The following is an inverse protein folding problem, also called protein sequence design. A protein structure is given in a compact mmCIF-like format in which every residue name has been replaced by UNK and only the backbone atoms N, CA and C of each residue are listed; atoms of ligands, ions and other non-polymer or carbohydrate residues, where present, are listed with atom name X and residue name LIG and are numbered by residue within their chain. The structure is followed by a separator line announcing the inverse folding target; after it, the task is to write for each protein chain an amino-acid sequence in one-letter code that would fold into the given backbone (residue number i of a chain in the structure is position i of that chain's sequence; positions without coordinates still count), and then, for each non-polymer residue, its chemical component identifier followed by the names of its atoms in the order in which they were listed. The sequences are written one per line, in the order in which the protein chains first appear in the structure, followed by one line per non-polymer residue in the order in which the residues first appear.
data_IF_313793487877
#
_entry.id   IF_313793487877
#
_cell.length_a   1.000
_cell.length_b   1.000
_cell.length_c   1.000
_cell.angle_alpha   90.00
_cell.angle_beta   90.00
_cell.angle_gamma   90.00
#
_symmetry.space_group_name_H-M   'P 1'
#
loop_
_entity.id
_entity.type
_entity.pdbx_description
1 polymer ?
#
# COMPACT_ATOMS: atom_id res chain seq x y z
N UNK A 1 9.89 -18.39 -25.36
CA UNK A 1 9.54 -19.11 -23.97
C UNK A 1 10.10 -19.72 -23.62
N UNK A 2 11.03 -19.48 -22.18
CA UNK A 2 12.27 -21.19 -21.97
C UNK A 2 11.25 -22.33 -21.87
N UNK A 3 11.74 -23.08 -22.41
CA UNK A 3 10.92 -24.58 -22.59
C UNK A 3 10.63 -25.56 -21.60
N UNK A 4 11.19 -24.93 -20.33
CA UNK A 4 11.36 -25.66 -19.00
C UNK A 4 12.64 -26.82 -18.96
N UNK A 5 12.52 -27.62 -18.16
CA UNK A 5 14.49 -28.29 -17.57
C UNK A 5 13.97 -29.83 -19.15
N UNK A 6 14.92 -29.50 -20.12
CA UNK A 6 14.86 -30.78 -21.41
C UNK A 6 16.33 -31.16 -20.77
N UNK A 7 16.06 -32.75 -20.57
CA UNK A 7 16.72 -34.10 -19.98
C UNK A 7 17.80 -34.18 -21.51
N UNK A 8 19.19 -34.86 -21.40
CA UNK A 8 19.40 -35.09 -22.69
C UNK A 8 18.98 -36.10 -23.33
N UNK A 9 18.10 -36.98 -23.07
CA UNK A 9 16.80 -37.68 -23.40
C UNK A 9 16.00 -36.88 -24.38
N UNK A 10 15.74 -35.28 -24.02
CA UNK A 10 14.74 -34.46 -24.65
C UNK A 10 13.67 -34.65 -24.51
N UNK A 11 13.57 -35.57 -22.90
CA UNK A 11 12.38 -35.48 -21.97
C UNK A 11 12.21 -34.21 -21.32
N UNK A 12 10.88 -33.48 -20.85
CA UNK A 12 10.64 -32.38 -20.17
C UNK A 12 10.29 -32.80 -18.48
N UNK A 13 11.00 -31.86 -17.97
CA UNK A 13 11.21 -32.63 -16.44
C UNK A 13 10.49 -30.64 -15.75
N UNK A 14 9.78 -31.73 -14.82
CA UNK A 14 9.30 -30.37 -13.31
C UNK A 14 10.31 -30.33 -12.49
N UNK A 15 11.23 -29.34 -12.00
CA UNK A 15 12.03 -29.37 -11.28
C UNK A 15 11.79 -28.63 -10.00
N UNK A 16 11.52 -29.39 -8.70
CA UNK A 16 11.77 -28.45 -7.25
C UNK A 16 12.93 -29.12 -6.73
N UNK A 17 13.49 -27.76 -6.45
CA UNK A 17 14.49 -27.35 -5.40
C UNK A 17 14.91 -27.02 -4.22
N UNK A 18 15.61 -27.31 -3.44
CA UNK A 18 16.00 -26.70 -1.42
C UNK A 18 17.47 -27.27 -1.42
N UNK A 19 17.42 -25.81 -0.75
CA UNK A 19 18.73 -25.70 -0.09
C UNK A 19 18.91 -26.72 1.44
N UNK A 20 20.06 -27.64 1.64
CA UNK A 20 19.81 -28.16 3.11
C UNK A 20 20.87 -28.42 2.98
N UNK A 21 21.63 -28.01 4.98
CA UNK A 21 22.84 -27.92 5.55
C UNK A 21 23.34 -28.45 5.01
N UNK A 22 24.69 -28.60 5.00
CA UNK A 22 25.64 -29.72 4.59
C UNK A 22 26.28 -30.48 5.57
N UNK A 23 26.13 -30.14 6.63
CA UNK A 23 26.13 -31.28 8.15
C UNK A 23 24.78 -30.51 8.78
N UNK A 24 24.31 -31.94 9.51
CA UNK A 24 23.14 -31.95 10.03
C UNK A 24 22.20 -32.47 9.47
N UNK A 25 20.90 -32.51 10.51
CA UNK A 25 19.31 -32.66 9.85
C UNK A 25 18.94 -31.24 9.13
N UNK A 26 18.32 -31.77 8.22
CA UNK A 26 17.15 -30.55 7.95
C UNK A 26 16.34 -29.93 9.27
N UNK A 27 17.02 -28.46 9.51
CA UNK A 27 15.72 -28.01 10.09
C UNK A 27 14.44 -27.78 9.84
N UNK A 28 13.55 -28.80 10.00
CA UNK A 28 12.13 -28.49 9.87
C UNK A 28 11.39 -28.03 10.88
N UNK A 29 11.60 -26.20 10.32
CA UNK A 29 11.20 -25.20 11.40
C UNK A 29 9.93 -26.13 12.24
N UNK A 30 9.55 -25.38 13.17
CA UNK A 30 8.15 -26.13 14.02
C UNK A 30 6.99 -25.84 13.70
N UNK A 31 7.17 -26.08 12.23
CA UNK A 31 5.63 -25.33 11.48
C UNK A 31 4.51 -27.15 11.43
N UNK A 32 3.58 -26.95 12.19
CA UNK A 32 2.56 -27.65 11.99
C UNK A 32 1.08 -27.05 11.94
N UNK A 33 0.92 -27.15 10.11
CA UNK A 33 -0.19 -26.54 9.90
C UNK A 33 -1.34 -26.96 10.00
N UNK A 34 -1.60 -27.84 10.90
CA UNK A 34 -2.72 -28.18 11.63
C UNK A 34 -4.06 -28.36 10.24
N UNK A 35 -5.48 -27.51 10.63
CA UNK A 35 -6.33 -27.47 9.61
C UNK A 35 -6.05 -26.32 8.55
N UNK A 36 -4.82 -25.59 8.85
CA UNK A 36 -5.26 -24.44 7.82
C UNK A 36 -5.62 -24.77 6.16
N UNK A 37 -6.46 -23.75 5.80
CA UNK A 37 -7.22 -23.89 4.39
C UNK A 37 -6.38 -22.67 3.76
N UNK A 38 -5.93 -22.99 2.98
CA UNK A 38 -5.28 -21.86 2.16
C UNK A 38 -6.21 -21.29 1.27
N UNK A 39 -5.92 -20.03 0.50
CA UNK A 39 -5.48 -19.41 1.53
C UNK A 39 -6.09 -18.75 2.82
N UNK A 40 -5.32 -18.14 3.33
CA UNK A 40 -6.11 -17.63 4.99
C UNK A 40 -6.49 -16.55 4.55
N UNK A 41 -7.85 -16.82 5.62
CA UNK A 41 -8.99 -15.62 6.27
C UNK A 41 -8.27 -15.34 6.94
N UNK A 42 -8.47 -13.81 6.99
CA UNK A 42 -8.11 -12.63 8.02
C UNK A 42 -8.95 -13.26 9.09
N UNK A 43 -8.59 -13.51 10.28
CA UNK A 43 -6.86 -13.34 10.89
C UNK A 43 -6.40 -14.13 10.42
N UNK A 44 -6.39 -15.66 9.90
CA UNK A 44 -6.12 -16.61 9.95
C UNK A 44 -4.74 -16.80 9.03
N UNK A 45 -3.84 -15.00 8.79
CA UNK A 45 -2.55 -14.97 8.36
C UNK A 45 -1.83 -15.89 9.00
N UNK A 46 -0.68 -16.40 8.31
CA UNK A 46 0.79 -17.02 8.76
C UNK A 46 1.45 -16.12 9.42
N UNK A 47 1.01 -15.29 10.67
CA UNK A 47 2.17 -14.13 11.39
C UNK A 47 2.59 -15.18 12.59
N UNK A 48 3.87 -14.38 12.65
CA UNK A 48 4.80 -14.92 13.87
C UNK A 48 4.41 -14.47 15.29
N UNK A 49 3.83 -15.50 15.91
CA UNK A 49 3.39 -15.06 17.19
C UNK A 49 4.20 -14.24 18.28
N UNK A 50 4.50 -13.28 18.03
CA UNK A 50 5.49 -12.18 18.96
C UNK A 50 5.59 -12.22 20.15
N UNK A 51 4.55 -13.21 20.80
CA UNK A 51 4.67 -14.12 22.12
C UNK A 51 5.52 -14.93 21.92
N UNK A 52 5.50 -15.87 21.40
CA UNK A 52 6.54 -17.35 21.37
C UNK A 52 7.23 -17.15 20.49
N UNK A 53 7.75 -15.88 19.75
CA UNK A 53 9.11 -15.78 19.32
C UNK A 53 9.41 -14.31 19.23
N UNK A 54 10.19 -13.66 20.61
CA UNK A 54 10.70 -12.59 20.64
C UNK A 54 11.94 -11.89 19.57
N UNK A 55 12.19 -12.98 18.77
CA UNK A 55 13.43 -12.61 17.68
C UNK A 55 13.40 -11.46 17.24
N UNK A 56 14.27 -10.57 16.35
CA UNK A 56 13.81 -9.44 15.59
C UNK A 56 13.13 -9.91 14.78
N UNK A 57 12.66 -8.93 13.11
CA UNK A 57 12.12 -9.50 12.16
C UNK A 57 13.13 -9.99 11.32
N UNK A 58 14.52 -9.27 11.53
CA UNK A 58 15.63 -9.42 10.60
C UNK A 58 16.41 -10.26 11.07
N UNK A 59 15.82 -11.43 12.23
CA UNK A 59 16.71 -12.37 12.63
C UNK A 59 17.67 -13.19 11.44
N UNK A 60 16.41 -13.93 10.85
CA UNK A 60 17.31 -15.03 10.00
C UNK A 60 18.54 -14.26 9.08
N UNK A 61 17.99 -13.07 8.64
CA UNK A 61 19.57 -12.02 7.77
C UNK A 61 20.30 -12.33 9.27
N UNK A 62 20.12 -11.72 10.06
CA UNK A 62 21.27 -11.38 11.02
C UNK A 62 22.29 -12.75 11.01
N UNK A 63 21.28 -13.68 11.81
CA UNK A 63 22.33 -14.66 11.79
C UNK A 63 22.53 -15.45 10.97
N UNK A 64 22.53 -15.29 9.43
CA UNK A 64 23.00 -16.15 8.66
C UNK A 64 23.90 -15.16 7.99
N UNK A 65 24.50 -13.81 8.36
CA UNK A 65 25.64 -12.41 8.67
C UNK A 65 26.38 -13.40 9.61
N UNK A 66 26.00 -13.14 10.59
CA UNK A 66 26.51 -13.72 11.90
C UNK A 66 27.48 -14.81 11.65
N UNK A 67 27.14 -15.99 10.73
CA UNK A 67 27.19 -17.68 10.96
C UNK A 67 28.34 -17.42 9.73
N UNK A 68 28.17 -16.74 8.87
CA UNK A 68 29.37 -16.34 7.72
C UNK A 68 30.31 -15.75 7.64
N UNK A 69 29.92 -14.87 9.30
CA UNK A 69 31.28 -13.94 9.56
C UNK A 69 31.90 -15.08 10.63
N UNK A 70 31.62 -15.94 10.82
CA UNK A 70 32.28 -17.11 12.21
C UNK A 70 32.89 -17.76 11.49
N UNK A 71 32.36 -18.35 10.06
CA UNK A 71 32.70 -19.28 9.34
C UNK A 71 32.22 -19.54 8.31
N UNK A 72 32.31 -20.43 7.26
CA UNK A 72 31.34 -20.47 6.18
C UNK A 72 30.45 -21.66 5.83
N UNK A 73 29.24 -21.31 5.97
CA UNK A 73 27.90 -21.67 5.56
C UNK A 73 28.14 -22.37 4.81
N UNK A 74 28.53 -24.03 4.79
CA UNK A 74 28.09 -24.99 3.65
C UNK A 74 26.17 -25.67 3.46
N UNK A 75 26.06 -26.34 2.86
CA UNK A 75 24.99 -26.30 2.37
C UNK A 75 24.82 -27.04 0.90
N UNK A 76 23.86 -28.02 0.77
CA UNK A 76 23.59 -28.72 -0.43
C UNK A 76 22.22 -28.85 -1.24
N UNK A 77 22.57 -28.04 -2.50
CA UNK A 77 21.66 -28.23 -3.33
C UNK A 77 21.18 -29.28 -3.94
N UNK A 78 20.03 -30.17 -3.67
CA UNK A 78 18.69 -31.17 -3.56
C UNK A 78 17.54 -30.24 -4.72
N UNK A 79 17.89 -31.51 -5.73
CA UNK A 79 16.61 -31.42 -6.91
C UNK A 79 15.81 -32.71 -6.82
N UNK A 80 14.43 -32.25 -6.62
CA UNK A 80 13.57 -33.40 -7.41
C UNK A 80 12.98 -33.23 -9.14
N UNK A 81 12.67 -34.68 -9.58
CA UNK A 81 12.97 -34.18 -11.04
C UNK A 81 11.09 -35.04 -11.30
N UNK A 82 9.78 -34.41 -11.93
CA UNK A 82 9.12 -35.35 -12.01
C UNK A 82 8.81 -34.65 -13.54
N UNK A 83 8.88 -36.38 -13.88
CA UNK A 83 8.64 -35.61 -15.81
C UNK A 83 7.38 -35.60 -16.14
N UNK A 84 7.12 -34.43 -17.25
CA UNK A 84 5.99 -34.21 -18.08
C UNK A 84 5.49 -35.02 -18.44
N UNK A 85 4.04 -35.50 -18.07
CA UNK A 85 3.22 -36.60 -19.16
C UNK A 85 2.60 -36.11 -19.67
N UNK A 86 1.97 -36.86 -20.91
CA UNK A 86 0.57 -36.89 -21.45
C UNK A 86 -0.55 -35.78 -21.02
N UNK A 87 -0.66 -36.06 -20.03
CA UNK A 87 -1.82 -35.78 -18.76
C UNK A 87 -1.72 -34.57 -18.48
N UNK A 88 -2.11 -33.45 -18.60
CA UNK A 88 -2.31 -32.31 -18.56
C UNK A 88 -2.56 -31.91 -16.87
N UNK A 89 -3.97 -32.96 -16.52
CA UNK A 89 -4.20 -32.51 -15.20
C UNK A 89 -2.99 -33.33 -13.92
N UNK A 90 -2.30 -34.67 -14.43
CA UNK A 90 -1.33 -34.65 -13.76
C UNK A 90 0.03 -33.78 -13.24
N UNK A 91 0.23 -32.76 -14.59
CA UNK A 91 1.39 -32.37 -14.76
C UNK A 91 1.09 -31.10 -13.73
N UNK A 92 -0.45 -30.49 -14.15
CA UNK A 92 -1.00 -29.08 -13.29
C UNK A 92 -1.17 -29.49 -11.63
N UNK A 93 -1.47 -30.99 -11.22
CA UNK A 93 -1.50 -31.40 -9.89
C UNK A 93 -0.17 -31.86 -9.35
N UNK A 94 1.34 -31.62 -10.31
CA UNK A 94 2.96 -31.89 -9.94
C UNK A 94 2.95 -30.31 -9.42
N UNK A 95 2.26 -29.44 -10.22
CA UNK A 95 2.63 -27.73 -9.96
C UNK A 95 2.09 -27.57 -8.85
N UNK A 96 1.16 -27.81 -8.03
CA UNK A 96 0.32 -27.46 -6.95
C UNK A 96 1.39 -27.69 -5.69
N UNK A 97 1.67 -26.62 -5.50
CA UNK A 97 2.99 -26.14 -4.16
C UNK A 97 2.64 -26.70 -2.90
N UNK A 98 1.21 -27.25 -2.38
CA UNK A 98 0.84 -27.54 -1.60
C UNK A 98 0.70 -28.78 -1.33
N UNK A 99 1.22 -29.81 -2.51
CA UNK A 99 1.13 -30.80 -2.37
C UNK A 99 3.26 -31.84 -2.83
N UNK A 100 3.01 -32.34 -1.80
CA UNK A 100 4.49 -33.22 -1.83
C UNK A 100 4.37 -34.28 -2.83
N UNK A 101 6.36 -34.29 -3.73
CA UNK A 101 6.24 -35.47 -4.15
C UNK A 101 6.55 -36.54 -3.82
N UNK A 102 6.13 -37.21 -3.71
CA UNK A 102 6.54 -38.97 -2.78
C UNK A 102 7.62 -39.27 -3.15
N UNK A 103 8.79 -39.04 -2.28
CA UNK A 103 10.07 -39.49 -2.63
C UNK A 103 10.07 -40.67 -2.72
N UNK A 104 9.77 -41.55 -2.81
CA UNK A 104 10.14 -42.96 -3.11
C UNK A 104 9.63 -43.19 -4.37
N UNK A 105 8.88 -41.99 -5.23
CA UNK A 105 9.30 -42.37 -6.68
C UNK A 105 9.80 -41.14 -7.37
N UNK A 106 10.28 -39.78 -6.65
CA UNK A 106 11.00 -38.73 -7.22
C UNK A 106 11.89 -38.40 -5.89
N UNK A 107 13.17 -39.18 -6.08
CA UNK A 107 13.93 -39.15 -4.73
C UNK A 107 14.77 -37.40 -4.84
N UNK A 108 15.26 -37.40 -3.40
CA UNK A 108 15.92 -36.18 -3.64
C UNK A 108 17.09 -36.41 -4.01
N UNK A 109 18.09 -35.45 -5.49
CA UNK A 109 19.07 -35.55 -5.67
C UNK A 109 20.33 -34.64 -5.25
N UNK A 110 21.43 -35.22 -4.62
CA UNK A 110 22.28 -34.32 -4.41
C UNK A 110 23.19 -33.76 -5.82
N UNK A 111 23.00 -32.38 -6.02
CA UNK A 111 23.74 -31.84 -7.43
C UNK A 111 24.53 -30.73 -6.82
N UNK A 112 24.91 -29.77 -6.05
CA UNK A 112 25.99 -29.00 -6.12
C UNK A 112 26.31 -28.99 -4.45
N UNK A 113 27.63 -29.15 -3.82
CA UNK A 113 27.66 -28.09 -2.81
C UNK A 113 28.09 -26.92 -2.92
N UNK A 114 27.54 -25.65 -1.68
CA UNK A 114 27.28 -24.47 -1.80
C UNK A 114 28.03 -24.07 -0.52
N UNK A 115 28.66 -23.15 -0.93
CA UNK A 115 29.86 -22.88 0.60
C UNK A 115 29.25 -21.31 0.41
N UNK A 116 28.77 -20.61 1.35
CA UNK A 116 28.24 -18.99 1.67
C UNK A 116 29.74 -18.95 2.35
N UNK A 117 31.21 -17.96 1.86
CA UNK A 117 31.92 -17.67 2.88
C UNK A 117 32.12 -15.83 2.98
N UNK A 118 31.41 -14.89 2.32
CA UNK A 118 31.32 -13.77 2.07
C UNK A 118 30.13 -12.74 1.94
N UNK A 119 30.04 -12.03 2.48
CA UNK A 119 28.93 -10.70 2.56
C UNK A 119 29.34 -9.97 1.91
N UNK A 120 28.33 -9.71 0.85
CA UNK A 120 28.56 -8.35 -0.10
C UNK A 120 28.06 -7.67 0.54
N UNK A 121 28.76 -6.20 -0.07
CA UNK A 121 27.82 -5.21 0.23
C UNK A 121 26.44 -5.13 -0.93
N UNK A 122 25.36 -3.97 -0.63
CA UNK A 122 24.00 -4.14 -1.18
C UNK A 122 24.31 -3.66 -2.96
N UNK A 123 24.97 -2.94 -2.52
CA UNK A 123 25.73 -2.49 -4.22
C UNK A 123 25.85 -3.24 -5.22
N UNK A 124 26.96 -4.37 -4.69
CA UNK A 124 27.46 -5.50 -5.15
C UNK A 124 25.86 -6.61 -5.73
N UNK A 125 25.42 -6.07 -4.65
CA UNK A 125 23.72 -7.39 -4.45
C UNK A 125 22.85 -7.08 -6.16
N UNK A 126 22.80 -5.49 -5.86
CA UNK A 126 21.61 -5.30 -7.31
C UNK A 126 21.81 -5.67 -8.18
N UNK A 127 23.17 -5.90 -8.96
CA UNK A 127 23.20 -6.17 -10.27
C UNK A 127 22.93 -8.02 -10.77
N UNK A 128 23.17 -8.53 -9.22
CA UNK A 128 22.79 -10.09 -8.91
C UNK A 128 21.66 -10.35 -8.86
N UNK A 129 20.55 -9.31 -8.91
CA UNK A 129 19.11 -9.45 -8.70
C UNK A 129 18.64 -10.93 -9.92
N UNK A 130 17.76 -11.56 -9.65
CA UNK A 130 17.10 -12.66 -10.00
C UNK A 130 16.14 -12.10 -10.83
N UNK A 131 16.78 -12.32 -12.08
CA UNK A 131 15.59 -11.54 -13.48
C UNK A 131 15.41 -13.10 -14.24
N UNK A 132 13.72 -13.15 -14.37
CA UNK A 132 13.35 -14.51 -15.25
C UNK A 132 13.63 -14.61 -16.54
N UNK A 133 13.69 -13.24 -16.94
CA UNK A 133 13.87 -12.78 -17.90
C UNK A 133 15.87 -13.04 -18.54
N UNK A 134 16.65 -13.26 -17.86
CA UNK A 134 17.84 -13.64 -17.71
C UNK A 134 17.93 -15.15 -17.59
N UNK A 135 16.99 -16.08 -17.57
CA UNK A 135 16.93 -18.16 -16.93
C UNK A 135 17.91 -17.78 -18.53
N UNK A 136 18.76 -18.85 -18.31
CA UNK A 136 19.26 -19.56 -19.13
C UNK A 136 18.33 -20.29 -20.32
N UNK A 137 18.79 -20.86 -21.33
CA UNK A 137 17.51 -21.75 -22.03
C UNK A 137 16.97 -22.93 -21.90
N UNK A 138 17.43 -23.05 -20.65
CA UNK A 138 17.17 -24.42 -20.07
C UNK A 138 16.99 -24.63 -19.17
N UNK A 139 16.54 -23.50 -17.93
CA UNK A 139 15.76 -23.27 -17.02
C UNK A 139 14.47 -22.32 -17.61
N UNK A 140 13.68 -22.64 -17.26
CA UNK A 140 12.13 -21.62 -17.23
C UNK A 140 11.45 -22.38 -16.34
N UNK A 141 10.31 -20.84 -16.20
CA UNK A 141 8.99 -21.13 -15.36
C UNK A 141 7.93 -22.45 -15.80
N UNK A 142 7.37 -22.71 -14.80
CA UNK A 142 6.26 -23.64 -15.49
C UNK A 142 5.02 -22.55 -16.23
N UNK A 143 4.81 -22.88 -17.35
CA UNK A 143 4.06 -22.28 -17.88
C UNK A 143 2.28 -23.00 -17.61
N UNK A 144 1.42 -21.48 -17.43
CA UNK A 144 -0.09 -22.06 -17.53
C UNK A 144 -0.73 -21.79 -18.86
N UNK A 145 -2.36 -22.64 -19.13
CA UNK A 145 -2.72 -21.81 -20.00
C UNK A 145 -4.20 -21.32 -19.66
N UNK A 146 -4.81 -21.46 -18.44
CA UNK A 146 -5.80 -21.00 -18.05
C UNK A 146 -5.53 -20.55 -16.70
N UNK A 147 -6.05 -18.91 -16.19
CA UNK A 147 -5.89 -18.75 -14.71
C UNK A 147 -5.89 -19.67 -13.54
N UNK A 148 -6.74 -20.72 -13.50
CA UNK A 148 -7.12 -21.41 -13.12
C UNK A 148 -5.99 -22.89 -12.33
N UNK A 149 -5.43 -23.06 -13.29
CA UNK A 149 -3.97 -23.61 -12.84
C UNK A 149 -3.05 -23.28 -11.90
N UNK A 150 -2.49 -24.14 -11.43
CA UNK A 150 -1.48 -23.73 -10.08
C UNK A 150 -0.32 -22.72 -10.85
N UNK A 151 0.24 -23.36 -12.07
CA UNK A 151 1.35 -22.31 -12.55
C UNK A 151 0.90 -20.70 -12.98
N UNK A 152 -0.14 -20.29 -13.04
CA UNK A 152 -0.70 -19.13 -13.73
C UNK A 152 -0.40 -18.30 -12.33
N UNK A 153 -0.22 -18.00 -11.72
CA UNK A 153 0.39 -16.76 -10.79
C UNK A 153 1.92 -16.35 -11.27
N UNK A 154 2.54 -17.61 -11.03
CA UNK A 154 4.15 -17.50 -11.59
C UNK A 154 4.04 -17.56 -13.03
N UNK A 155 3.30 -18.10 -13.83
CA UNK A 155 3.59 -17.79 -15.29
C UNK A 155 3.25 -16.13 -15.41
N UNK A 156 1.79 -15.38 -15.43
CA UNK A 156 1.33 -14.30 -15.04
C UNK A 156 2.88 -13.53 -14.59
N UNK A 157 3.38 -13.60 -13.57
CA UNK A 157 4.27 -12.77 -13.06
C UNK A 157 5.73 -12.76 -14.20
N UNK A 158 5.96 -13.76 -14.90
CA UNK A 158 6.82 -14.05 -15.70
C UNK A 158 6.85 -13.22 -16.79
N UNK A 159 5.46 -13.54 -17.20
CA UNK A 159 5.21 -12.30 -18.30
C UNK A 159 5.38 -11.03 -17.96
N UNK A 160 4.44 -10.46 -17.24
CA UNK A 160 4.52 -8.76 -16.50
C UNK A 160 5.92 -8.25 -16.36
N UNK A 161 6.69 -8.84 -15.69
CA UNK A 161 7.87 -8.58 -15.27
C UNK A 161 9.08 -8.60 -16.71
N UNK A 162 8.91 -9.39 -17.47
CA UNK A 162 9.23 -9.39 -18.98
C UNK A 162 8.90 -7.85 -19.70
N UNK A 163 7.60 -7.70 -19.80
CA UNK A 163 6.90 -6.59 -20.32
C UNK A 163 7.45 -5.36 -19.96
N UNK A 164 7.06 -5.37 -18.73
CA UNK A 164 7.82 -4.06 -17.48
C UNK A 164 9.31 -3.87 -18.09
N UNK A 165 10.26 -4.80 -17.62
CA UNK A 165 11.43 -4.65 -17.85
C UNK A 165 11.80 -4.27 -19.21
N UNK A 166 11.17 -4.54 -20.68
CA UNK A 166 11.69 -4.15 -21.65
C UNK A 166 11.01 -2.61 -21.88
N UNK A 167 9.66 -2.92 -20.78
CA UNK A 167 9.30 -1.05 -21.27
C UNK A 167 10.46 0.07 -20.29
N UNK A 168 10.78 -0.45 -19.13
CA UNK A 168 11.91 0.64 -18.15
C UNK A 168 13.09 0.08 -19.32
N UNK A 169 13.21 -0.11 -20.21
CA UNK A 169 14.85 -0.42 -20.68
C UNK A 169 14.35 0.18 -22.04
N UNK A 170 13.19 0.74 -22.44
CA UNK A 170 13.01 1.28 -23.69
C UNK A 170 13.57 0.12 -25.22
N UNK A 171 13.04 -0.87 -24.65
CA UNK A 171 13.69 -2.34 -25.51
C UNK A 171 12.13 -2.73 -26.14
N UNK A 172 12.23 -3.23 -27.86
CA UNK A 172 10.69 -3.43 -28.47
C UNK A 172 10.52 -4.88 -27.64
N UNK A 173 9.12 -4.85 -27.19
CA UNK A 173 8.64 -6.01 -26.97
C UNK A 173 8.64 -7.11 -28.02
N UNK A 174 8.97 -8.44 -27.46
CA UNK A 174 8.58 -9.53 -27.78
C UNK A 174 7.40 -10.04 -28.39
N UNK A 175 7.04 -10.23 -29.99
CA UNK A 175 6.18 -10.24 -31.00
C UNK A 175 5.18 -11.01 -29.59
N UNK A 176 5.40 -11.81 -29.74
CA UNK A 176 4.41 -13.06 -28.81
C UNK A 176 3.85 -12.47 -27.68
N UNK A 177 4.39 -11.18 -27.00
CA UNK A 177 4.03 -10.87 -25.74
C UNK A 177 3.31 -9.54 -25.98
N UNK A 178 3.21 -8.87 -27.56
CA UNK A 178 2.68 -7.64 -28.15
C UNK A 178 0.90 -7.72 -28.28
N UNK A 179 0.54 -8.95 -28.85
CA UNK A 179 -0.44 -9.39 -28.39
C UNK A 179 -1.79 -9.33 -26.76
N UNK A 180 -0.59 -9.53 -26.16
CA UNK A 180 -1.30 -10.04 -24.63
C UNK A 180 -1.94 -8.28 -24.54
N UNK A 181 -1.18 -7.63 -24.88
CA UNK A 181 -1.23 -6.08 -24.47
C UNK A 181 -1.80 -5.02 -25.63
N UNK A 182 -2.21 -5.46 -26.45
CA UNK A 182 -3.60 -5.53 -27.76
C UNK A 182 -4.53 -5.30 -26.90
N UNK A 183 -5.58 -4.17 -26.90
CA UNK A 183 -6.68 -3.46 -26.65
C UNK A 183 -7.76 -4.51 -27.39
N UNK A 184 -8.96 -5.30 -26.90
CA UNK A 184 -9.73 -5.77 -27.19
C UNK A 184 -10.99 -5.39 -26.94
N UNK A 185 -12.01 -5.25 -27.69
CA UNK A 185 -12.78 -3.74 -27.55
C UNK A 185 -13.80 -5.08 -27.29
N UNK A 186 -14.70 -4.32 -25.90
CA UNK A 186 -16.33 -4.67 -25.77
C UNK A 186 -17.11 -3.54 -25.62
N UNK A 187 -18.16 -3.95 -26.43
CA UNK A 187 -19.13 -3.39 -26.55
C UNK A 187 -20.08 -3.51 -25.57
N UNK A 188 -20.43 -1.67 -24.59
CA UNK A 188 -21.18 -0.95 -23.45
C UNK A 188 -22.87 -1.47 -23.85
N UNK A 189 -23.87 -2.38 -23.35
CA UNK A 189 -25.32 -2.21 -23.18
C UNK A 189 -25.49 -0.94 -21.94
N UNK A 190 -26.22 0.00 -22.25
CA UNK A 190 -27.06 0.82 -21.37
C UNK A 190 -28.38 0.39 -20.59
N UNK A 191 -28.50 0.49 -19.16
CA UNK A 191 -29.66 0.18 -18.58
C UNK A 191 -30.21 1.44 -18.01
N UNK A 192 -31.38 1.61 -17.87
CA UNK A 192 -32.72 2.76 -17.70
C UNK A 192 -32.85 2.66 -16.24
N UNK A 193 -33.05 3.80 -15.33
CA UNK A 193 -34.00 3.94 -14.50
C UNK A 193 -34.63 3.37 -13.58
N UNK A 194 -34.80 3.94 -12.48
CA UNK A 194 -35.95 4.62 -11.48
C UNK A 194 -35.85 5.31 -10.07
N UNK A 195 -36.60 5.90 -10.03
CA UNK A 195 -36.68 6.93 -8.71
C UNK A 195 -37.20 6.98 -7.66
N UNK A 196 -36.61 7.53 -6.49
CA UNK A 196 -37.49 8.15 -5.51
C UNK A 196 -37.06 9.13 -4.91
N UNK A 197 -37.89 10.39 -4.98
CA UNK A 197 -37.81 11.98 -4.50
C UNK A 197 -38.07 11.67 -3.03
N UNK A 198 -37.61 12.36 -2.34
CA UNK A 198 -37.61 12.68 -0.66
C UNK A 198 -37.36 13.60 -0.34
N UNK A 199 -38.82 14.59 -0.47
CA UNK A 199 -38.77 16.19 0.11
C UNK A 199 -38.19 16.84 1.55
N UNK A 200 -36.72 17.68 1.15
CA UNK A 200 -36.83 18.61 2.36
C UNK A 200 -37.71 18.28 3.57
N UNK A 201 -36.63 18.89 4.51
CA UNK A 201 -36.45 19.50 5.78
C UNK A 201 -35.95 20.68 6.10
N UNK A 202 -36.93 22.12 6.35
CA UNK A 202 -36.42 23.05 6.75
C UNK A 202 -35.12 23.73 7.59
N UNK A 203 -34.09 24.80 7.40
CA UNK A 203 -33.58 26.11 8.38
C UNK A 203 -34.33 25.71 9.89
N UNK A 204 -33.68 26.20 10.48
CA UNK A 204 -33.51 27.02 11.65
C UNK A 204 -31.97 27.44 12.20
N UNK A 205 -32.14 28.99 12.23
CA UNK A 205 -31.02 29.90 11.99
C UNK A 205 -30.35 30.02 14.28
N UNK A 206 -29.84 30.22 14.60
CA UNK A 206 -29.50 30.96 15.59
C UNK A 206 -28.70 32.27 15.75
N UNK A 207 -28.31 33.19 16.22
CA UNK A 207 -28.08 34.64 16.26
C UNK A 207 -26.44 34.93 17.04
N UNK A 208 -25.98 35.59 16.76
CA UNK A 208 -24.70 36.77 17.66
C UNK A 208 -24.24 36.47 18.81
N UNK A 209 -23.05 36.10 18.73
CA UNK A 209 -22.68 36.01 20.48
C UNK A 209 -21.95 37.29 20.62
N UNK A 210 -22.27 36.74 22.21
CA UNK A 210 -21.76 38.46 23.24
C UNK A 210 -20.38 37.88 23.81
N UNK A 211 -19.33 39.04 23.46
CA UNK A 211 -18.10 39.00 24.19
C UNK A 211 -18.42 38.93 25.76
N UNK A 212 -17.41 37.76 26.04
CA UNK A 212 -17.21 38.06 27.71
C UNK A 212 -15.86 36.63 27.70
N UNK A 213 -15.04 37.50 28.36
CA UNK A 213 -13.18 36.87 28.97
C UNK A 213 -14.11 35.72 29.63
N UNK A 214 -13.77 34.42 29.13
CA UNK A 214 -13.81 33.68 29.78
C UNK A 214 -12.85 32.84 30.55
N UNK A 215 -12.73 32.29 31.81
CA UNK A 215 -11.63 32.16 32.83
C UNK A 215 -10.78 31.33 32.13
N UNK A 216 -9.25 31.36 31.84
CA UNK A 216 -8.88 30.43 31.22
C UNK A 216 -9.49 28.75 31.79
N UNK A 217 -9.20 27.46 30.30
CA UNK A 217 -10.11 26.42 31.08
C UNK A 217 -9.27 25.58 32.05
N UNK A 218 -9.72 25.17 32.58
CA UNK A 218 -8.96 24.07 33.96
C UNK A 218 -8.32 22.79 33.14
N UNK A 219 -6.96 22.16 33.46
CA UNK A 219 -6.25 21.25 33.04
C UNK A 219 -7.74 20.51 32.92
N UNK A 220 -7.60 19.68 31.89
CA UNK A 220 -8.53 18.36 31.76
C UNK A 220 -7.63 16.98 31.37
N UNK A 221 -8.21 15.82 31.37
CA UNK A 221 -7.37 14.49 30.97
C UNK A 221 -8.35 14.06 29.63
N UNK A 222 -7.60 13.80 28.61
CA UNK A 222 -8.37 13.32 27.65
C UNK A 222 -8.35 12.06 27.40
N UNK A 223 -9.03 11.03 26.73
CA UNK A 223 -8.81 10.29 26.30
C UNK A 223 -8.71 9.65 24.53
N UNK A 224 -7.47 9.54 23.98
CA UNK A 224 -7.65 9.59 22.29
C UNK A 224 -7.38 8.44 22.07
N UNK A 225 -8.32 7.93 21.08
CA UNK A 225 -8.58 6.99 20.67
C UNK A 225 -7.83 6.70 19.34
N UNK A 226 -6.88 5.43 18.76
CA UNK A 226 -5.88 5.49 17.98
C UNK A 226 -4.33 6.57 18.06
N UNK A 227 -3.28 5.89 17.86
CA UNK A 227 -2.62 6.30 17.41
C UNK A 227 -1.58 6.54 15.74
N UNK A 228 -2.64 6.85 15.26
CA UNK A 228 -2.85 7.15 13.80
C UNK A 228 -2.58 8.87 13.51
N UNK A 229 -2.26 9.32 12.82
CA UNK A 229 -1.84 10.72 12.39
C UNK A 229 -2.90 11.38 13.05
N UNK A 230 -4.34 11.17 13.07
CA UNK A 230 -5.22 12.27 13.62
C UNK A 230 -4.97 12.64 15.05
N UNK A 231 -5.07 11.28 15.54
CA UNK A 231 -4.88 10.93 17.11
C UNK A 231 -3.73 11.49 17.90
N UNK A 232 -2.53 11.23 17.13
CA UNK A 232 -0.95 11.83 18.08
C UNK A 232 -0.83 13.27 17.54
N UNK A 233 -1.71 14.07 16.66
CA UNK A 233 -1.59 15.33 16.35
C UNK A 233 -2.78 15.64 17.45
N UNK A 234 -4.14 15.29 17.08
CA UNK A 234 -4.67 15.50 18.80
C UNK A 234 -4.37 15.61 20.08
N UNK A 235 -3.57 14.45 20.26
CA UNK A 235 -2.80 14.21 21.72
C UNK A 235 -1.69 15.41 21.93
N UNK A 236 -1.12 15.85 20.70
CA UNK A 236 -0.09 17.06 20.68
C UNK A 236 -0.72 18.12 20.89
N UNK A 237 -1.58 18.63 20.40
CA UNK A 237 -2.34 19.92 20.60
C UNK A 237 -2.86 20.25 22.03
N UNK A 238 -3.54 18.98 22.30
CA UNK A 238 -4.28 18.79 23.78
C UNK A 238 -2.88 19.15 24.54
N UNK A 239 -1.84 18.11 25.13
CA UNK A 239 -0.92 18.85 25.50
C UNK A 239 -0.22 20.25 25.18
N UNK A 240 0.29 20.39 24.00
CA UNK A 240 0.39 22.23 24.18
C UNK A 240 -0.42 23.22 24.54
N UNK A 241 -1.93 22.94 24.50
CA UNK A 241 -2.92 23.63 25.27
C UNK A 241 -3.21 23.45 26.68
N UNK A 242 -1.63 22.41 27.41
CA UNK A 242 -1.73 22.40 28.76
C UNK A 242 -2.53 21.12 29.64
N UNK A 243 -3.74 20.50 28.68
CA UNK A 243 -4.60 19.65 28.75
C UNK A 243 -3.17 17.91 29.05
N UNK A 244 -3.77 17.15 29.77
CA UNK A 244 -3.13 15.93 29.62
C UNK A 244 -3.96 14.86 28.42
N UNK A 245 -3.23 14.28 28.08
CA UNK A 245 -3.76 13.64 26.37
C UNK A 245 -3.46 12.07 26.98
N UNK A 246 -4.37 10.70 26.88
CA UNK A 246 -3.82 9.32 26.78
C UNK A 246 -3.90 8.53 25.55
N UNK A 247 -2.89 8.64 25.05
CA UNK A 247 -3.34 7.85 23.69
C UNK A 247 -3.57 5.71 23.86
N UNK A 248 -4.43 5.87 23.52
CA UNK A 248 -5.01 4.30 23.43
C UNK A 248 -4.82 3.35 22.00
N UNK A 249 -4.14 2.79 21.28
CA UNK A 249 -3.90 2.11 20.50
C UNK A 249 -3.66 0.63 20.53
N UNK A 250 -4.66 0.12 19.66
CA UNK A 250 -4.88 -1.30 19.35
C UNK A 250 -3.67 -2.23 18.63
N UNK A 251 -2.94 -1.50 18.20
CA UNK A 251 -1.70 -1.91 17.16
C UNK A 251 -0.16 -1.87 17.75
N UNK A 252 0.67 -3.11 18.07
CA UNK A 252 1.70 -3.10 18.86
C UNK A 252 2.49 -2.06 18.65
N UNK A 253 2.26 -0.67 17.37
CA UNK A 253 3.02 0.71 16.98
C UNK A 253 2.28 1.47 16.54
N UNK A 254 3.02 2.75 16.83
CA UNK A 254 1.74 3.69 16.45
C UNK A 254 1.92 3.74 14.44
N UNK A 255 1.02 4.91 13.85
CA UNK A 255 1.43 5.32 12.82
C UNK A 255 0.18 4.67 11.86
N UNK A 256 -0.75 4.05 12.40
CA UNK A 256 -2.09 3.58 11.74
C UNK A 256 -1.75 3.48 10.15
N UNK A 257 -2.41 4.06 9.45
CA UNK A 257 -2.25 4.10 7.68
C UNK A 257 -0.67 4.25 7.57
N UNK A 258 0.02 5.18 7.99
CA UNK A 258 1.21 5.57 7.94
C UNK A 258 1.96 4.85 8.46
N UNK A 259 2.39 3.76 7.67
CA UNK A 259 3.08 2.31 7.47
C UNK A 259 4.04 2.37 6.79
N UNK A 260 5.56 2.00 7.63
CA UNK A 260 6.70 2.01 6.55
C UNK A 260 7.32 0.44 7.13
N UNK A 261 7.60 -0.12 6.09
CA UNK A 261 8.58 -1.66 6.71
C UNK A 261 9.94 -0.97 6.08
N UNK A 262 10.88 -1.60 6.88
CA UNK A 262 12.55 -1.55 6.46
C UNK A 262 12.65 -3.02 5.84
N UNK A 263 13.13 -3.01 4.61
CA UNK A 263 13.69 -4.58 3.59
C UNK A 263 15.12 -3.76 3.01
N UNK A 264 15.50 -4.69 3.51
CA UNK A 264 17.65 -4.14 2.91
C UNK A 264 18.23 -2.97 2.87
N UNK A 265 17.85 -2.57 4.29
CA UNK A 265 18.24 -1.46 4.77
C UNK A 265 17.22 0.41 3.74
N UNK A 266 16.45 -0.19 3.41
CA UNK A 266 15.83 0.86 2.76
C UNK A 266 13.80 0.74 3.43
N UNK A 267 13.74 2.08 3.87
CA UNK A 267 12.40 2.26 4.25
C UNK A 267 11.37 2.14 3.14
N UNK A 268 10.43 1.11 3.06
CA UNK A 268 8.98 0.89 2.36
C UNK A 268 7.73 1.54 2.79
N UNK A 269 6.70 2.62 1.98
CA UNK A 269 5.54 2.95 2.85
C UNK A 269 4.70 2.42 2.38
N UNK A 270 3.52 1.66 3.31
CA UNK A 270 3.03 0.77 2.83
C UNK A 270 1.36 1.15 2.60
N UNK A 271 1.51 2.82 3.12
CA UNK A 271 0.47 3.26 3.01
C UNK A 271 0.58 4.60 2.64
N UNK A 272 0.23 5.52 3.54
CA UNK A 272 0.47 7.55 3.39
C UNK A 272 1.85 7.74 2.93
N UNK A 273 2.20 8.32 1.73
CA UNK A 273 3.28 7.85 1.51
C UNK A 273 3.81 9.74 0.83
N UNK A 274 2.72 10.19 0.09
CA UNK A 274 2.63 11.81 -0.63
C UNK A 274 2.32 12.65 0.26
N UNK A 275 3.48 13.99 0.25
CA UNK A 275 2.64 15.18 0.26
C UNK A 275 2.95 15.97 -1.05
N UNK A 276 1.93 17.34 -0.30
CA UNK A 276 2.46 18.51 -1.76
C UNK A 276 2.91 19.54 -1.39
N UNK A 277 2.81 20.55 -1.91
CA UNK A 277 3.45 21.98 -1.72
C UNK A 277 1.89 22.51 -0.54
N UNK A 278 0.58 21.94 -0.75
CA UNK A 278 -0.19 22.42 0.45
C UNK A 278 -0.07 21.61 2.23
N UNK A 279 0.94 21.22 1.85
CA UNK A 279 1.31 19.88 3.45
C UNK A 279 1.78 20.60 4.34
N UNK A 280 0.95 22.20 5.22
CA UNK A 280 1.80 23.07 5.73
C UNK A 280 2.49 22.49 7.18
N UNK A 281 1.12 22.17 7.90
CA UNK A 281 1.04 21.32 8.65
C UNK A 281 2.22 20.36 9.29
N UNK A 282 2.02 19.32 8.07
CA UNK A 282 3.35 18.13 7.92
C UNK A 282 4.89 18.48 8.09
N UNK A 283 4.86 19.67 6.76
CA UNK A 283 5.77 20.34 6.54
C UNK A 283 6.47 21.10 7.91
N UNK A 284 5.54 21.90 8.91
CA UNK A 284 6.11 22.59 10.02
C UNK A 284 5.91 21.33 10.79
N UNK A 285 5.42 20.14 11.01
CA UNK A 285 6.12 19.09 12.07
C UNK A 285 7.42 18.39 11.76
N UNK A 286 7.61 18.20 10.64
CA UNK A 286 9.00 17.63 10.31
C UNK A 286 10.34 18.63 10.07
N UNK A 287 10.55 20.13 9.96
CA UNK A 287 10.78 20.87 10.57
C UNK A 287 11.09 20.95 12.31
N UNK A 288 9.69 20.95 13.07
CA UNK A 288 9.89 21.06 14.32
C UNK A 288 10.64 19.71 15.10
N UNK A 289 10.25 18.48 14.25
CA UNK A 289 10.68 17.34 14.65
C UNK A 289 12.20 16.85 14.24
N UNK A 290 12.85 17.86 13.67
CA UNK A 290 13.96 17.15 12.68
C UNK A 290 14.11 16.03 12.06
N UNK A 291 13.02 16.21 10.91
CA UNK A 291 13.03 15.36 10.10
C UNK A 291 13.24 15.68 8.48
N UNK A 292 13.84 14.59 8.08
CA UNK A 292 14.31 15.29 6.89
C UNK A 292 13.55 14.11 5.62
N UNK A 293 13.17 15.39 4.20
CA UNK A 293 12.02 15.43 3.45
C UNK A 293 13.13 14.79 2.09
N UNK A 294 12.31 14.52 1.22
CA UNK A 294 12.93 13.87 0.04
C UNK A 294 12.05 14.64 -1.53
N UNK A 295 12.58 14.54 -2.03
CA UNK A 295 11.43 14.62 -3.77
C UNK A 295 10.77 12.98 -4.02
N UNK A 296 9.63 13.10 -4.49
CA UNK A 296 9.08 11.93 -4.49
C UNK A 296 9.47 11.58 -6.51
N UNK A 297 10.16 10.22 -6.46
CA UNK A 297 10.10 10.18 -8.32
C UNK A 297 8.33 10.35 -8.58
N UNK A 298 8.57 11.40 -9.72
CA UNK A 298 7.74 12.03 -10.74
C UNK A 298 7.29 10.61 -11.17
N UNK A 299 5.28 10.93 -11.35
CA UNK A 299 4.54 9.73 -11.79
C UNK A 299 5.28 10.19 -13.42
N UNK A 300 4.42 8.88 -14.18
CA UNK A 300 3.83 8.75 -15.18
C UNK A 300 2.56 7.81 -15.67
N UNK A 301 1.58 8.66 -16.44
CA UNK A 301 0.60 7.69 -17.04
C UNK A 301 1.08 7.35 -18.16
N UNK A 302 0.42 6.15 -17.95
CA UNK A 302 0.64 4.73 -18.75
C UNK A 302 -0.95 4.60 -19.48
N UNK A 303 -1.25 4.89 -20.95
CA UNK A 303 -2.27 4.57 -21.79
C UNK A 303 -2.12 3.20 -22.15
N UNK A 304 -2.96 2.61 -22.12
CA UNK A 304 -2.94 0.83 -21.38
C UNK A 304 -3.72 0.78 -23.11
N UNK A 305 -4.64 1.52 -23.81
CA UNK A 305 -5.48 1.17 -24.93
C UNK A 305 -4.74 1.50 -25.96
N UNK A 306 -3.19 2.79 -25.99
CA UNK A 306 -2.55 3.09 -26.70
C UNK A 306 -0.61 2.32 -26.32
N UNK A 307 -1.34 2.02 -25.14
CA UNK A 307 0.86 1.30 -24.89
C UNK A 307 1.69 2.26 -24.98
N UNK A 308 1.39 3.67 -24.63
CA UNK A 308 2.36 4.47 -24.34
C UNK A 308 2.13 5.36 -23.16
N UNK A 309 3.43 5.56 -23.01
CA UNK A 309 3.60 6.71 -21.69
C UNK A 309 2.69 8.19 -21.91
N UNK A 310 1.49 8.14 -21.71
CA UNK A 310 1.20 9.74 -21.85
C UNK A 310 1.44 10.64 -20.48
N UNK A 311 1.77 12.43 -20.92
CA UNK A 311 1.29 13.24 -19.77
C UNK A 311 0.14 13.06 -18.99
N UNK A 312 0.09 13.45 -17.68
CA UNK A 312 -1.64 13.54 -17.08
C UNK A 312 -1.96 14.69 -17.60
N UNK A 313 -3.46 14.45 -18.02
CA UNK A 313 -4.40 15.49 -18.82
C UNK A 313 -4.31 16.77 -18.37
N UNK A 314 -4.50 18.18 -19.11
CA UNK A 314 -4.34 19.24 -18.14
C UNK A 314 -5.10 20.15 -19.31
N UNK A 315 -6.46 19.11 -18.81
CA UNK A 315 -7.52 19.79 -19.60
C UNK A 315 -8.62 20.48 -18.82
N UNK A 316 -8.62 20.10 -17.93
CA UNK A 316 -9.55 20.56 -16.31
C UNK A 316 -8.17 22.17 -16.52
N UNK A 317 -7.57 22.63 -16.50
CA UNK A 317 -6.43 23.50 -16.20
C UNK A 317 -6.57 24.57 -17.33
N UNK A 318 -7.14 23.99 -18.76
CA UNK A 318 -8.05 24.92 -19.71
C UNK A 318 -8.43 25.99 -18.66
N UNK A 319 -8.33 27.37 -19.38
CA UNK A 319 -9.18 29.00 -18.65
C UNK A 319 -10.52 28.44 -18.83
N UNK A 320 -11.15 27.57 -19.84
CA UNK A 320 -12.41 28.06 -19.90
C UNK A 320 -13.16 27.05 -18.54
N UNK A 321 -12.72 25.64 -17.98
CA UNK A 321 -12.94 24.89 -17.36
C UNK A 321 -12.82 24.91 -15.87
N UNK A 322 -11.29 25.79 -15.88
CA UNK A 322 -10.90 26.05 -14.37
C UNK A 322 -11.84 27.20 -13.82
N UNK A 323 -11.86 28.36 -14.89
CA UNK A 323 -13.05 29.45 -14.13
C UNK A 323 -14.29 29.11 -14.42
N UNK A 324 -14.73 28.45 -15.09
CA UNK A 324 -15.88 27.61 -14.55
C UNK A 324 -16.36 27.67 -13.04
N UNK A 325 -14.66 26.31 -13.02
CA UNK A 325 -15.14 25.82 -11.74
C UNK A 325 -14.79 26.70 -10.85
N UNK A 326 -14.19 27.60 -11.00
CA UNK A 326 -13.56 28.83 -9.69
C UNK A 326 -14.74 29.68 -9.42
N UNK A 327 -15.69 29.93 -10.56
CA UNK A 327 -16.94 30.80 -10.76
C UNK A 327 -18.39 29.91 -9.60
N UNK A 328 -18.50 28.78 -9.85
CA UNK A 328 -18.91 27.52 -9.04
C UNK A 328 -18.14 27.78 -7.49
N UNK A 329 -17.56 27.78 -7.40
CA UNK A 329 -16.36 27.16 -6.35
C UNK A 329 -16.66 28.74 -5.31
N UNK A 330 -16.82 29.81 -5.34
CA UNK A 330 -16.91 31.05 -4.97
C UNK A 330 -18.83 31.44 -4.58
N UNK A 331 -19.20 30.70 -5.75
CA UNK A 331 -20.41 31.53 -5.16
C UNK A 331 -21.22 29.89 -4.66
N UNK A 332 -20.62 29.15 -4.43
CA UNK A 332 -21.28 27.78 -3.88
C UNK A 332 -20.59 27.04 -2.62
N UNK A 333 -19.69 27.19 -2.83
CA UNK A 333 -18.67 26.19 -1.62
C UNK A 333 -17.33 27.20 -1.40
N UNK A 334 -17.09 28.55 -1.01
CA UNK A 334 -16.12 29.15 -1.04
C UNK A 334 -14.85 28.57 -0.12
N UNK A 335 -15.07 27.87 0.81
CA UNK A 335 -14.66 27.35 2.38
C UNK A 335 -14.05 26.22 2.21
N UNK A 336 -14.48 24.91 0.85
CA UNK A 336 -13.92 24.34 0.65
C UNK A 336 -13.08 24.13 0.64
N UNK A 337 -11.62 24.93 0.82
CA UNK A 337 -10.42 24.30 1.54
C UNK A 337 -10.16 24.76 2.71
N UNK A 338 -10.87 24.96 3.37
CA UNK A 338 -10.78 25.04 5.00
C UNK A 338 -11.27 23.56 5.74
N UNK A 339 -10.15 23.12 6.72
CA UNK A 339 -10.71 21.90 7.11
C UNK A 339 -12.05 21.57 7.76
N UNK A 340 -12.44 20.49 7.27
CA UNK A 340 -13.85 20.10 7.87
C UNK A 340 -14.51 20.01 6.85
N UNK A 341 -15.66 18.85 6.76
CA UNK A 341 -16.62 18.71 5.45
C UNK A 341 -18.00 19.22 5.73
N UNK A 342 -18.72 20.06 7.17
CA UNK A 342 -20.01 20.55 7.13
C UNK A 342 -19.83 21.89 6.21
N UNK A 343 -19.30 22.88 5.78
CA UNK A 343 -19.56 24.09 5.34
C UNK A 343 -19.83 24.24 3.70
N UNK A 344 -19.11 22.72 3.19
CA UNK A 344 -19.89 22.48 1.69
C UNK A 344 -20.79 21.34 1.60
N UNK A 345 -20.88 20.69 2.16
CA UNK A 345 -21.40 19.24 2.12
C UNK A 345 -22.86 19.48 1.56
N UNK A 346 -23.88 20.38 1.85
CA UNK A 346 -24.76 20.45 1.28
C UNK A 346 -24.47 20.66 -0.48
N UNK A 347 -23.75 21.63 -0.43
CA UNK A 347 -23.59 21.96 -1.96
C UNK A 347 -22.98 20.97 -3.07
N UNK A 348 -22.12 19.61 -2.62
CA UNK A 348 -21.55 18.48 -3.03
C UNK A 348 -21.90 17.35 -2.41
N UNK A 349 -23.15 17.18 -2.06
CA UNK A 349 -23.53 15.54 -1.52
C UNK A 349 -23.97 14.80 -2.68
N UNK A 350 -24.07 15.47 -4.26
CA UNK A 350 -24.56 14.32 -5.61
C UNK A 350 -23.62 13.80 -5.91
N UNK A 351 -23.59 12.74 -6.43
CA UNK A 351 -22.61 11.51 -6.98
C UNK A 351 -21.58 12.58 -8.25
N UNK A 352 -20.48 12.38 -7.50
CA UNK A 352 -19.54 13.08 -8.23
C UNK A 352 -19.65 13.35 -9.78
N UNK A 353 -19.90 12.26 -10.37
CA UNK A 353 -19.82 11.70 -12.08
C UNK A 353 -21.17 12.16 -12.28
N UNK A 354 -22.53 12.85 -11.56
CA UNK A 354 -24.05 14.00 -12.10
C UNK A 354 -23.34 15.22 -11.83
N UNK A 355 -22.74 15.41 -10.70
CA UNK A 355 -22.17 16.86 -10.16
C UNK A 355 -21.10 17.47 -11.56
N UNK A 356 -20.46 16.76 -11.92
CA UNK A 356 -19.38 17.06 -12.83
C UNK A 356 -20.28 17.20 -13.96
N UNK A 357 -21.16 16.18 -14.31
CA UNK A 357 -21.70 16.48 -15.99
C UNK A 357 -22.43 17.32 -15.73
N UNK A 358 -23.31 17.80 -14.68
CA UNK A 358 -24.69 18.68 -14.64
C UNK A 358 -23.54 20.52 -14.79
N UNK A 359 -22.14 20.63 -14.32
CA UNK A 359 -21.34 21.58 -14.45
C UNK A 359 -20.43 21.58 -15.43
N UNK A 360 -20.60 20.75 -16.07
CA UNK A 360 -19.15 20.80 -17.58
C UNK A 360 -18.52 20.85 -17.09
N UNK A 361 -18.14 20.06 -15.78
CA UNK A 361 -16.52 19.48 -15.62
C UNK A 361 -15.99 18.37 -15.61
N UNK A 362 -16.48 17.63 -16.37
CA UNK A 362 -15.84 16.41 -16.53
C UNK A 362 -14.17 16.51 -16.90
N UNK A 363 -13.66 17.39 -17.46
CA UNK A 363 -12.43 17.40 -17.46
C UNK A 363 -11.60 17.61 -16.21
N UNK A 364 -12.35 17.81 -15.47
CA UNK A 364 -11.69 17.48 -13.96
C UNK A 364 -11.58 16.47 -13.44
N UNK A 365 -11.99 15.26 -13.86
CA UNK A 365 -12.35 13.95 -13.65
C UNK A 365 -11.11 13.44 -14.43
N UNK A 366 -11.04 14.20 -16.16
CA UNK A 366 -10.08 13.44 -16.58
C UNK A 366 -8.49 13.86 -16.34
N UNK A 367 -8.39 14.79 -15.43
CA UNK A 367 -7.36 15.37 -14.70
C UNK A 367 -6.81 15.29 -13.86
N UNK A 368 -7.78 15.09 -12.85
CA UNK A 368 -7.15 15.01 -11.29
C UNK A 368 -7.70 13.23 -10.67
N UNK A 369 -8.63 12.73 -11.81
CA UNK A 369 -9.14 11.12 -11.05
C UNK A 369 -8.08 10.55 -11.19
N UNK A 370 -7.54 9.85 -12.11
CA UNK A 370 -6.51 8.88 -12.17
C UNK A 370 -5.82 8.78 -10.46
N UNK A 371 -5.79 10.24 -10.37
CA UNK A 371 -4.51 10.15 -9.19
C UNK A 371 -5.66 10.00 -7.80
N UNK A 372 -6.87 9.68 -7.92
CA UNK A 372 -7.87 10.18 -6.67
C UNK A 372 -8.34 8.61 -6.48
N UNK A 373 -8.53 7.75 -7.84
CA UNK A 373 -9.01 6.22 -7.96
C UNK A 373 -7.95 5.72 -7.53
N UNK A 374 -6.65 5.75 -7.94
CA UNK A 374 -5.37 4.86 -8.04
C UNK A 374 -4.98 4.97 -6.19
N UNK A 375 -5.20 6.05 -5.71
CA UNK A 375 -5.31 6.33 -4.67
C UNK A 375 -5.97 5.79 -3.04
N UNK A 376 -6.98 4.45 -3.99
CA UNK A 376 -8.27 4.04 -3.28
C UNK A 376 -8.92 4.67 -2.71
N UNK A 377 -9.52 5.82 -3.36
CA UNK A 377 -10.38 7.60 -2.65
C UNK A 377 -12.11 6.37 -3.30
N UNK A 378 -11.95 5.72 -4.22
CA UNK A 378 -13.14 5.16 -4.88
C UNK A 378 -13.06 5.60 -6.34
N UNK A 379 -13.79 5.06 -6.94
CA UNK A 379 -14.55 5.85 -8.47
C UNK A 379 -15.14 6.42 -8.77
N UNK A 380 -15.32 7.39 -9.51
CA UNK A 380 -15.91 8.65 -9.61
C UNK A 380 -16.76 8.34 -10.59
N UNK A 381 -17.20 7.22 -11.66
CA UNK A 381 -18.39 6.76 -11.83
C UNK A 381 -19.27 6.47 -11.10
N UNK A 382 -19.20 6.13 -9.82
CA UNK A 382 -20.30 5.20 -8.65
C UNK A 382 -20.64 6.54 -8.32
N UNK A 383 -21.26 6.17 -6.75
CA UNK A 383 -22.22 7.20 -5.92
C UNK A 383 -21.08 7.97 -5.32
N UNK A 384 -20.46 7.80 -5.04
CA UNK A 384 -19.20 8.67 -4.60
C UNK A 384 -19.99 10.07 -4.11
N UNK A 385 -19.88 10.90 -3.44
CA UNK A 385 -20.25 12.60 -3.21
C UNK A 385 -18.87 13.07 -3.70
N UNK A 386 -19.43 14.13 -4.71
CA UNK A 386 -18.35 15.42 -5.20
C UNK A 386 -17.82 15.52 -4.05
N UNK A 387 -18.52 16.23 -2.96
CA UNK A 387 -17.71 16.87 -1.89
C UNK A 387 -16.43 15.77 -1.63
N UNK A 388 -16.41 14.57 -1.31
CA UNK A 388 -15.16 14.15 -1.38
C UNK A 388 -13.70 14.39 -2.19
N UNK A 389 -14.26 14.23 -3.73
CA UNK A 389 -13.32 14.67 -4.88
C UNK A 389 -13.15 16.02 -5.04
N UNK A 390 -13.68 16.93 -5.27
CA UNK A 390 -13.76 18.67 -4.88
C UNK A 390 -12.55 18.95 -3.36
N UNK A 391 -12.81 18.44 -2.11
CA UNK A 391 -12.13 18.96 -0.80
C UNK A 391 -10.80 17.95 -1.33
N UNK A 392 -10.39 16.60 -1.76
CA UNK A 392 -9.46 16.36 -2.21
C UNK A 392 -8.64 17.28 -3.28
N UNK A 393 -9.46 17.80 -4.26
CA UNK A 393 -8.40 17.92 -5.30
C UNK A 393 -7.78 19.87 -4.83
N UNK A 394 -8.73 20.95 -3.84
CA UNK A 394 -8.80 21.50 -2.98
C UNK A 394 -7.45 21.27 -1.98
N UNK A 395 -7.24 20.35 -1.11
CA UNK A 395 -6.96 20.32 0.01
C UNK A 395 -5.21 19.88 -0.32
N UNK A 396 -5.40 18.53 -0.97
CA UNK A 396 -3.59 18.50 -1.35
C UNK A 396 -3.27 19.06 -2.86
N UNK A 397 -3.71 20.07 -2.65
CA UNK A 397 -2.78 20.78 -3.70
C UNK A 397 -2.59 21.38 -5.51
N UNK A 398 -3.61 20.43 -5.55
CA UNK A 398 -3.23 20.12 -7.05
C UNK A 398 -4.41 21.54 -7.78
N UNK A 399 -4.91 22.24 -6.79
CA UNK A 399 -5.42 23.52 -7.21
C UNK A 399 -4.64 24.38 -7.40
N UNK A 400 -3.43 24.35 -6.71
CA UNK A 400 -2.22 26.02 -5.81
C UNK A 400 -1.49 25.88 -6.71
N UNK A 401 -1.17 27.24 -6.45
CA UNK A 401 -0.44 28.12 -7.48
C UNK A 401 0.72 28.15 -6.33
N UNK A 402 1.35 27.49 -5.35
CA UNK A 402 2.80 27.35 -4.64
C UNK A 402 3.64 26.86 -5.26
N UNK A 403 4.50 27.39 -5.80
CA UNK A 403 5.62 26.89 -5.84
C UNK A 403 6.70 25.94 -5.19
N UNK A 404 7.11 26.02 -4.32
CA UNK A 404 7.26 25.17 -3.25
C UNK A 404 6.67 24.90 -1.79
N UNK A 405 7.25 23.76 -1.39
CA UNK A 405 7.81 23.93 0.12
C UNK A 405 8.46 23.02 0.54
N UNK A 406 9.52 23.57 1.47
CA UNK A 406 10.56 22.93 2.27
C UNK A 406 11.83 23.09 1.61
N UNK A 407 11.71 23.99 0.09
CA UNK A 407 12.65 23.65 -1.24
C UNK A 407 12.04 22.80 -2.34
N UNK A 408 11.58 21.99 -1.46
CA UNK A 408 10.46 20.72 -2.70
C UNK A 408 9.64 21.90 -3.70
N UNK A 409 10.03 21.85 -4.71
CA UNK A 409 8.92 22.27 -6.20
C UNK A 409 8.06 21.44 -6.64
N UNK A 410 7.76 20.05 -5.83
CA UNK A 410 6.44 19.57 -6.18
C UNK A 410 6.07 18.49 -5.12
N UNK A 411 5.62 17.46 -5.64
CA UNK A 411 5.35 16.35 -4.27
C UNK A 411 6.98 15.88 -3.47
N UNK A 412 6.87 15.60 -2.45
CA UNK A 412 7.92 15.20 -1.33
C UNK A 412 7.48 14.16 -0.60
N UNK A 413 8.45 13.21 0.09
CA UNK A 413 7.90 12.52 0.84
C UNK A 413 9.16 12.05 2.00
N UNK A 414 8.74 11.49 3.35
CA UNK A 414 9.66 11.64 4.30
C UNK A 414 10.68 10.35 3.89
N UNK A 415 11.95 11.22 4.17
CA UNK A 415 13.22 10.44 4.22
C UNK A 415 13.71 8.83 5.85
N UNK A 416 13.09 7.68 4.72
CA UNK A 416 13.63 6.68 6.10
C UNK A 416 11.99 6.18 6.06
N UNK A 417 11.04 6.64 5.52
CA UNK A 417 9.42 6.34 5.50
C UNK A 417 8.90 7.37 6.43
N UNK A 418 7.13 7.29 6.03
CA UNK A 418 6.28 8.07 6.74
C UNK A 418 5.75 7.84 8.00
N UNK A 419 5.75 6.64 8.47
CA UNK A 419 5.99 6.41 9.44
C UNK A 419 6.52 7.13 11.05
N UNK A 420 8.00 7.12 10.11
CA UNK A 420 8.94 7.56 11.11
C UNK A 420 8.89 9.02 11.72
N UNK A 421 8.16 10.22 10.49
CA UNK A 421 7.02 11.16 11.28
C UNK A 421 6.34 11.17 12.56
N UNK A 422 5.42 10.27 12.73
CA UNK A 422 4.82 10.00 13.85
C UNK A 422 5.20 9.30 14.95
N UNK A 423 6.22 8.32 14.62
CA UNK A 423 7.47 7.36 15.57
C UNK A 423 7.88 9.01 16.46
N UNK A 424 8.41 9.97 16.26
CA UNK A 424 8.53 11.30 16.61
C UNK A 424 7.69 11.87 17.18
N UNK A 425 6.33 12.80 16.30
CA UNK A 425 5.29 12.85 17.41
C UNK A 425 4.86 12.09 18.71
N UNK A 426 4.78 10.41 18.48
CA UNK A 426 4.37 9.79 20.07
C UNK A 426 5.66 9.78 20.85
N UNK A 427 6.76 9.55 20.42
CA UNK A 427 7.92 10.07 21.35
C UNK A 427 8.14 11.43 22.22
N UNK A 428 7.08 12.16 21.89
CA UNK A 428 7.03 13.84 22.30
C UNK A 428 5.82 13.84 23.11
N UNK A 429 4.90 12.76 23.25
CA UNK A 429 3.53 12.16 24.19
C UNK A 429 4.19 12.17 25.55
N UNK A 430 3.08 12.46 26.44
CA UNK A 430 3.44 11.99 27.50
C UNK A 430 3.22 10.45 28.31
N UNK A 431 1.75 10.21 27.65
CA UNK A 431 1.34 8.96 27.70
C UNK A 431 0.70 8.36 26.40
N UNK A 432 1.38 7.02 25.99
CA UNK A 432 1.04 6.07 24.40
C UNK A 432 0.74 4.80 24.95
N UNK A 433 -0.02 4.18 24.72
CA UNK A 433 -0.26 3.07 25.04
C UNK A 433 -0.64 2.39 23.98
N UNK A 434 0.17 1.30 23.10
CA UNK A 434 -0.35 0.62 22.64
C UNK A 434 -0.46 -0.99 23.06
N UNK A 435 -1.03 -1.77 21.70
CA UNK A 435 -1.24 -3.09 22.15
C UNK A 435 -2.64 -3.34 22.92
N UNK A 436 -3.62 -1.97 23.59
CA UNK A 436 -4.70 -1.92 24.06
C UNK A 436 -5.58 -2.32 23.35
N UNK A 437 -6.74 -3.13 23.62
CA UNK A 437 -8.20 -3.69 23.22
C UNK A 437 -8.98 -3.04 24.28
N UNK A 438 -9.90 -1.72 23.35
CA UNK A 438 -10.62 -0.77 24.04
C UNK A 438 -11.78 -1.71 24.24
N UNK A 439 -12.64 -2.48 25.09
CA UNK A 439 -13.69 -3.08 25.25
C UNK A 439 -14.97 -2.72 25.63
N UNK A 440 -15.07 -1.47 26.04
CA UNK A 440 -16.24 -0.63 26.30
C UNK A 440 -15.69 0.90 26.58
N UNK A 441 -16.90 1.49 26.42
CA UNK A 441 -16.57 3.16 26.78
C UNK A 441 -17.88 3.81 27.26
N UNK A 442 -17.71 3.88 28.79
CA UNK A 442 -18.85 5.11 29.77
C UNK A 442 -18.39 6.13 29.79
N UNK A 443 -19.94 7.40 29.66
CA UNK A 443 -19.43 8.58 29.74
C UNK A 443 -20.53 8.64 30.61
N UNK A 444 -20.25 9.45 31.57
CA UNK A 444 -21.43 9.88 32.78
C UNK A 444 -21.31 8.95 33.99
N UNK A 445 -20.61 7.89 33.89
CA UNK A 445 -20.71 7.17 34.88
C UNK A 445 -21.21 7.21 35.97
N UNK A 446 -20.81 8.80 36.95
CA UNK A 446 -20.99 9.23 38.08
C UNK A 446 -21.92 10.51 38.18
N UNK A 447 -22.73 10.77 36.95
CA UNK A 447 -22.70 12.13 36.77
C UNK A 447 -22.44 13.27 37.60
N UNK A 448 -21.46 13.07 38.40
CA UNK A 448 -20.81 14.27 39.30
C UNK A 448 -19.53 14.79 38.85
N UNK A 449 -19.12 14.46 38.38
CA UNK A 449 -17.50 14.28 37.46
C UNK A 449 -17.46 14.76 36.17
N UNK A 450 -18.69 14.39 34.96
CA UNK A 450 -18.78 14.28 33.90
C UNK A 450 -17.55 13.73 32.70
N UNK A 451 -17.06 12.83 33.29
CA UNK A 451 -15.48 11.74 32.63
C UNK A 451 -16.50 10.46 32.10
N UNK A 452 -14.99 10.46 31.53
CA UNK A 452 -15.31 8.67 30.73
C UNK A 452 -14.24 8.00 31.48
N UNK A 453 -14.77 6.73 31.38
CA UNK A 453 -14.52 5.54 31.75
C UNK A 453 -14.22 4.62 30.64
N UNK A 454 -13.03 4.38 30.26
CA UNK A 454 -12.52 3.30 29.63
C UNK A 454 -12.10 1.86 29.46
N UNK A 455 -12.86 1.08 28.94
CA UNK A 455 -12.40 -0.40 29.35
C UNK A 455 -11.29 -1.14 28.52
N UNK A 456 -10.48 -1.76 28.71
CA UNK A 456 -9.56 -2.03 28.02
C UNK A 456 -9.35 -3.56 28.42
#
# INVERSE_FOLDING_TARGET
MPGGFLGDDGRQWLVRYRLVPAHGAADSGPFEPGELWLPPAPPGELTRVAAADPRPRTYLHDELRTRVRTGAVAAVLQLQLHPVTGSAAENDAALDCTRTWPEHRYPWRDVATLRLDTILDNTAVEDLGFNPSSAPAGLGTALASSPYENASTGHLRALIYRLTSAARRGEELPAELAELVRPRRSSAAAAQGCPFSGQAAEKSGHPAEKSGVEPAPARRTVVVVGAGPAGLSTARELERAGHRAVVLESLPEVGGKCESVDIDDRAYDLGGHVCTTQYENVARLAVELGVETEDTTPHRVYDIDQAESVPQSAAFFQRESFSRYAALREARFPRIAEAGLAHSAPALAQPVSEWLAEHGLESMAESLGTGYTAAGYGHLAGDLPALYFVKYAEMTGLLSARPELLGHPGSFTIVGGFKRLWEKVAAGLGDVRCGVTITAIERDPDQATGGVLVHT
#
